data_IF_620483658419
#
_entry.id   IF_620483658419
#
_cell.length_a   1.000
_cell.length_b   1.000
_cell.length_c   1.000
_cell.angle_alpha   90.00
_cell.angle_beta   90.00
_cell.angle_gamma   90.00
#
_symmetry.space_group_name_H-M   'P 1'
#
loop_
_entity.id
_entity.type
_entity.pdbx_description
1 polymer ?
#
# COMPACT_ATOMS: atom_id res chain seq x y z
N UNK A 1 7.17 -8.28 12.70
CA UNK A 1 6.53 -7.95 12.83
C UNK A 1 5.48 -8.62 11.97
N UNK A 2 3.78 -8.67 12.68
CA UNK A 2 2.59 -9.27 12.31
C UNK A 2 1.69 -8.32 11.61
N UNK A 3 1.10 -9.39 11.04
CA UNK A 3 -0.15 -8.30 10.44
C UNK A 3 -1.05 -7.20 11.33
N UNK A 4 -1.46 -7.93 12.28
CA UNK A 4 -2.13 -7.17 13.32
C UNK A 4 -1.17 -5.68 13.66
N UNK A 5 -0.13 -5.95 13.87
CA UNK A 5 0.72 -4.45 14.33
C UNK A 5 0.75 -3.91 12.93
N UNK A 6 1.09 -4.18 12.07
CA UNK A 6 0.96 -3.39 10.88
C UNK A 6 -0.20 -3.17 10.78
N UNK A 7 -1.02 -3.06 11.06
CA UNK A 7 -2.67 -3.08 10.70
C UNK A 7 -2.70 -1.66 11.85
N UNK A 8 -1.55 -1.69 12.84
CA UNK A 8 -2.08 -1.06 14.05
C UNK A 8 -1.43 0.59 13.76
N UNK A 9 -0.91 0.46 12.46
CA UNK A 9 0.08 1.81 12.30
C UNK A 9 0.14 2.24 10.75
N UNK A 10 -1.07 1.41 10.18
CA UNK A 10 -1.43 1.67 8.64
C UNK A 10 -1.64 3.04 8.22
N UNK A 11 -2.28 4.27 9.33
CA UNK A 11 -2.95 4.76 9.08
C UNK A 11 -1.56 6.07 9.05
N UNK A 12 -0.69 6.02 10.04
CA UNK A 12 0.70 6.20 9.72
C UNK A 12 1.74 6.22 8.46
N UNK A 13 1.40 5.16 8.05
CA UNK A 13 1.98 5.20 6.89
C UNK A 13 1.09 5.69 5.45
N UNK A 14 -0.01 5.53 5.57
CA UNK A 14 -0.62 6.09 4.38
C UNK A 14 -0.66 7.80 4.96
N UNK A 15 -0.93 8.21 6.00
CA UNK A 15 -0.32 9.86 6.12
C UNK A 15 0.93 9.95 5.74
N UNK A 16 1.88 9.47 6.18
CA UNK A 16 3.45 9.97 5.72
C UNK A 16 3.58 9.64 4.03
N UNK A 17 2.44 8.58 3.27
CA UNK A 17 2.44 8.73 1.93
C UNK A 17 1.95 9.88 1.38
N UNK A 18 0.90 10.16 2.05
CA UNK A 18 0.31 11.18 0.97
C UNK A 18 0.83 12.47 1.66
N UNK A 19 1.51 12.70 2.70
CA UNK A 19 2.46 13.73 3.00
C UNK A 19 3.39 13.88 2.01
N UNK A 20 4.23 13.05 1.35
CA UNK A 20 4.91 12.59 0.55
C UNK A 20 4.92 12.54 -0.94
N UNK A 21 3.90 11.81 -1.90
CA UNK A 21 3.44 11.37 -2.88
C UNK A 21 2.10 10.65 -3.01
N UNK A 22 1.24 12.45 -2.87
CA UNK A 22 -0.24 12.28 -3.43
C UNK A 22 -0.98 11.19 -4.26
N UNK A 23 -0.41 11.19 -5.71
CA UNK A 23 -0.46 10.23 -6.35
C UNK A 23 0.04 8.83 -5.70
N UNK A 24 0.81 7.91 -4.96
CA UNK A 24 1.13 6.96 -4.36
C UNK A 24 -0.12 6.98 -3.65
N UNK A 25 -0.36 7.84 -2.70
CA UNK A 25 -1.91 7.51 -1.79
C UNK A 25 -2.85 7.53 -2.26
N UNK A 26 -3.29 8.18 -3.43
CA UNK A 26 -4.54 7.85 -4.20
C UNK A 26 -4.29 6.29 -4.47
N UNK A 27 -3.36 5.55 -4.75
CA UNK A 27 -3.17 4.43 -5.75
C UNK A 27 -3.31 3.23 -4.73
N UNK A 28 -3.07 3.90 -3.56
CA UNK A 28 -3.43 2.83 -2.44
C UNK A 28 -4.33 3.03 -0.76
N UNK A 29 -4.68 4.31 -0.72
CA UNK A 29 -5.30 4.43 -0.07
C UNK A 29 -6.83 3.68 0.61
N UNK A 30 -7.19 3.16 -0.60
CA UNK A 30 -8.01 1.40 -0.22
C UNK A 30 -8.03 -0.09 0.08
N UNK A 31 -6.47 0.22 -0.20
CA UNK A 31 -6.21 -1.18 -0.75
C UNK A 31 -6.44 -1.60 1.23
N UNK A 32 -6.59 -3.15 1.39
CA UNK A 32 -7.13 -4.09 2.80
C UNK A 32 -5.27 -4.82 2.41
N UNK A 33 -5.27 -5.18 3.63
CA UNK A 33 -3.83 -5.48 4.05
C UNK A 33 -4.53 -6.97 4.41
N UNK A 34 -4.20 -7.76 3.07
CA UNK A 34 -4.61 -9.56 3.18
C UNK A 34 -3.97 -10.60 3.92
N UNK A 35 -2.34 -10.16 4.14
CA UNK A 35 -1.66 -11.23 4.57
C UNK A 35 -0.42 -10.58 4.34
N UNK A 36 0.85 -10.94 6.06
CA UNK A 36 2.11 -10.80 5.82
C UNK A 36 3.11 -11.83 5.81
N UNK A 37 3.86 -12.39 5.53
CA UNK A 37 4.21 -13.17 5.32
C UNK A 37 6.06 -13.25 4.86
N UNK A 38 6.78 -13.82 5.66
CA UNK A 38 8.48 -13.43 4.67
C UNK A 38 8.55 -12.36 4.24
N UNK A 39 8.48 -11.35 4.95
CA UNK A 39 8.69 -9.80 4.17
C UNK A 39 7.88 -9.35 3.34
N UNK A 40 7.08 -10.40 2.55
CA UNK A 40 5.88 -9.69 1.59
C UNK A 40 4.74 -9.43 2.42
N UNK A 41 4.21 -8.44 2.13
CA UNK A 41 2.72 -7.74 2.11
C UNK A 41 1.80 -7.79 1.23
N UNK A 42 0.86 -8.81 1.21
CA UNK A 42 -0.11 -9.44 0.23
C UNK A 42 -1.63 -7.94 0.45
N UNK A 43 -1.79 -6.82 -0.45
CA UNK A 43 -2.46 -6.08 -0.44
C UNK A 43 -3.72 -6.43 -1.70
N UNK A 44 -4.77 -6.27 -1.11
CA UNK A 44 -6.77 -6.19 -1.95
C UNK A 44 -6.74 -5.38 -2.10
N UNK A 45 -7.50 -5.26 -3.55
CA UNK A 45 -8.66 -4.21 -4.10
C UNK A 45 -9.76 -4.66 -4.08
N UNK A 46 -10.43 -5.04 -2.76
CA UNK A 46 -12.08 -5.31 -3.63
C UNK A 46 -12.62 -4.16 -4.35
N UNK A 47 -12.82 -2.82 -4.17
CA UNK A 47 -13.96 -2.09 -4.70
C UNK A 47 -13.06 -1.17 -6.18
N UNK A 48 -11.40 -2.11 -6.57
CA UNK A 48 -11.43 -1.16 -7.82
C UNK A 48 -11.64 -1.40 -9.02
N UNK A 49 -12.70 -2.85 -9.16
CA UNK A 49 -13.29 -2.91 -10.39
C UNK A 49 -14.87 -2.04 -10.37
N UNK A 50 -14.89 -1.49 -9.18
CA UNK A 50 -16.24 -0.71 -9.15
C UNK A 50 -15.82 0.38 -9.94
N UNK A 51 -14.74 0.88 -9.85
CA UNK A 51 -14.25 2.36 -9.80
C UNK A 51 -13.49 1.93 -11.60
N UNK A 52 -13.37 0.90 -11.77
CA UNK A 52 -12.35 0.45 -13.22
C UNK A 52 -13.16 1.21 -14.31
N UNK A 53 -14.24 1.77 -14.56
CA UNK A 53 -15.09 2.00 -15.61
C UNK A 53 -14.36 3.52 -16.28
N UNK A 54 -13.38 3.93 -15.45
CA UNK A 54 -12.85 5.36 -15.68
C UNK A 54 -11.82 5.37 -15.65
N UNK A 55 -11.00 4.43 -14.99
CA UNK A 55 -9.64 4.43 -14.52
C UNK A 55 -9.13 3.05 -14.54
N UNK A 56 -7.50 3.01 -14.91
CA UNK A 56 -7.30 1.36 -14.67
C UNK A 56 -6.20 1.87 -13.46
N UNK A 57 -6.53 1.73 -12.29
CA UNK A 57 -5.73 1.76 -10.99
C UNK A 57 -4.94 0.84 -10.83
N UNK A 58 -4.75 -0.39 -11.40
CA UNK A 58 -3.28 -1.33 -11.66
C UNK A 58 -2.38 -0.43 -12.23
N UNK A 59 -2.88 0.36 -13.50
CA UNK A 59 -1.63 0.46 -14.31
C UNK A 59 -0.97 1.90 -13.40
N UNK A 60 -1.70 2.50 -13.06
CA UNK A 60 -1.30 3.24 -12.04
C UNK A 60 -0.15 3.05 -11.01
N UNK A 61 -0.44 2.20 -10.42
CA UNK A 61 0.39 1.46 -9.63
C UNK A 61 1.84 0.91 -10.00
N UNK A 62 2.51 1.18 -10.30
CA UNK A 62 3.52 1.32 -11.12
C UNK A 62 4.75 0.91 -10.68
N UNK A 63 5.95 0.55 -10.24
CA UNK A 63 7.23 0.35 -9.54
C UNK A 63 7.38 1.37 -9.09
N UNK A 64 7.18 2.54 -9.47
CA UNK A 64 7.87 4.46 -8.74
C UNK A 64 6.45 4.42 -7.43
N UNK A 65 5.03 3.77 -8.11
CA UNK A 65 4.40 4.28 -7.17
C UNK A 65 4.25 3.43 -5.54
N UNK A 66 4.56 2.09 -6.42
CA UNK A 66 4.59 0.71 -5.21
C UNK A 66 6.04 1.10 -3.98
N UNK A 67 7.19 1.64 -4.97
CA UNK A 67 8.31 2.00 -3.85
C UNK A 67 8.03 3.38 -3.32
N UNK A 68 7.24 3.67 -3.38
CA UNK A 68 7.07 4.89 -3.02
C UNK A 68 6.37 4.39 -1.33
N UNK A 69 5.56 3.49 -1.25
CA UNK A 69 4.77 2.86 -0.48
C UNK A 69 5.58 1.78 0.37
N UNK A 70 6.47 0.86 -0.27
CA UNK A 70 7.79 -0.05 0.48
C UNK A 70 8.31 1.70 1.31
N UNK A 71 8.55 2.76 1.03
CA UNK A 71 10.07 3.51 1.74
C UNK A 71 8.90 3.79 3.07
N UNK A 72 7.60 4.32 2.52
CA UNK A 72 6.40 4.71 3.68
C UNK A 72 6.66 3.69 4.45
N UNK A 73 6.26 2.63 4.22
CA UNK A 73 6.30 1.51 5.86
C UNK A 73 7.31 1.09 6.18
N UNK A 74 8.89 1.55 5.55
CA UNK A 74 10.08 1.25 6.18
C UNK A 74 10.16 2.11 7.01
N UNK A 75 10.00 3.66 6.77
CA UNK A 75 10.91 4.74 7.89
C UNK A 75 9.25 4.70 8.73
N UNK A 76 8.12 4.28 8.85
CA UNK A 76 7.12 4.40 10.43
C UNK A 76 7.61 2.84 10.73
N UNK A 77 7.40 1.73 10.56
CA UNK A 77 8.08 0.33 10.88
C UNK A 77 9.25 0.14 11.21
N UNK A 78 10.02 0.60 10.06
CA UNK A 78 11.62 0.04 10.44
C UNK A 78 12.09 -1.19 9.66
N UNK A 79 10.96 -1.96 8.85
CA UNK A 79 11.20 -2.88 8.30
C UNK A 79 10.83 -2.82 6.87
N UNK A 80 12.11 -3.60 6.04
CA UNK A 80 11.35 -3.41 4.53
C UNK A 80 10.26 -4.43 3.96
N UNK A 81 9.36 -4.25 3.52
CA UNK A 81 8.46 -5.19 2.83
C UNK A 81 8.42 -5.18 1.58
N UNK A 82 8.03 -5.82 0.83
CA UNK A 82 7.74 -6.26 -0.60
C UNK A 82 6.44 -6.52 -0.44
N UNK A 83 6.12 -5.47 -1.81
CA UNK A 83 4.03 -5.19 -1.92
C UNK A 83 4.02 -6.26 -3.22
N UNK A 84 2.89 -6.83 -2.72
CA UNK A 84 2.23 -7.59 -4.01
C UNK A 84 0.72 -7.42 -3.99
N UNK A 85 0.48 -7.31 -5.09
CA UNK A 85 -1.15 -7.38 -5.24
C UNK A 85 -1.94 -8.59 -5.93
N UNK A 86 -3.04 -8.62 -4.90
CA UNK A 86 -4.27 -9.65 -5.74
C UNK A 86 -5.59 -9.21 -6.49
#
# INVERSE_FOLDING_TARGET
MNLVELKSKWNDVLDLLESRDRIAWIAYFDARLASLSDDVLTLHFVDAEKLSGAHDYKATRNDRIRGALEDAIKEVTGISLKIVEI
#
